data_IF_954884659638
#
_entry.id   IF_954884659638
#
_cell.length_a   1.000
_cell.length_b   1.000
_cell.length_c   1.000
_cell.angle_alpha   90.00
_cell.angle_beta   90.00
_cell.angle_gamma   90.00
#
_symmetry.space_group_name_H-M   'P 1'
#
loop_
_entity.id
_entity.type
_entity.pdbx_description
1 polymer ?
#
# COMPACT_ATOMS: atom_id res chain seq x y z
N UNK A 1 42.57 -19.63 -8.07
CA UNK A 1 40.84 -19.10 -8.76
C UNK A 1 40.42 -19.38 -7.70
N UNK A 2 39.38 -18.57 -6.97
CA UNK A 2 38.30 -18.34 -6.34
C UNK A 2 37.14 -18.13 -7.06
N UNK A 3 36.53 -19.05 -6.78
CA UNK A 3 34.53 -18.66 -7.29
C UNK A 3 34.31 -17.78 -7.00
N UNK A 4 34.08 -17.20 -7.20
CA UNK A 4 32.72 -15.58 -7.25
C UNK A 4 31.50 -15.98 -7.00
N UNK A 5 30.86 -16.57 -6.40
CA UNK A 5 29.49 -16.44 -6.23
C UNK A 5 28.63 -15.48 -5.93
N UNK A 6 28.00 -15.37 -7.19
CA UNK A 6 26.96 -14.09 -7.35
C UNK A 6 25.59 -14.63 -7.23
N UNK A 7 25.58 -14.33 -5.87
CA UNK A 7 23.98 -14.18 -5.00
C UNK A 7 23.36 -13.69 -5.79
N UNK A 8 22.52 -14.14 -6.52
CA UNK A 8 20.97 -13.70 -7.22
C UNK A 8 20.18 -13.36 -6.72
N UNK A 9 20.01 -12.71 -5.23
CA UNK A 9 18.84 -12.38 -4.86
C UNK A 9 17.85 -11.95 -5.68
N UNK A 10 17.30 -12.17 -5.85
CA UNK A 10 16.16 -12.09 -7.27
C UNK A 10 14.99 -10.65 -6.84
N UNK A 11 15.45 -9.42 -6.97
CA UNK A 11 14.48 -8.19 -6.69
C UNK A 11 13.50 -8.71 -7.49
N UNK A 12 12.18 -9.56 -6.69
CA UNK A 12 11.12 -9.51 -7.21
C UNK A 12 10.43 -7.68 -7.01
N UNK A 13 9.79 -7.92 -8.40
CA UNK A 13 9.23 -6.08 -7.88
C UNK A 13 8.41 -5.93 -7.42
N UNK A 14 7.72 -5.37 -7.07
CA UNK A 14 6.75 -5.38 -6.07
C UNK A 14 5.00 -5.20 -6.37
N UNK A 15 4.99 -5.47 -7.61
CA UNK A 15 3.33 -6.19 -8.46
C UNK A 15 3.75 -7.65 -9.11
N UNK A 16 4.98 -8.24 -8.71
CA UNK A 16 5.19 -9.52 -8.82
C UNK A 16 5.19 -10.62 -7.26
N UNK A 17 4.93 -9.70 -6.17
CA UNK A 17 4.87 -10.24 -4.99
C UNK A 17 3.49 -10.83 -4.73
N UNK A 18 2.25 -10.84 -5.50
CA UNK A 18 1.54 -11.84 -5.42
C UNK A 18 1.02 -13.27 -6.03
N UNK A 19 2.06 -13.60 -6.79
CA UNK A 19 2.54 -14.73 -7.42
C UNK A 19 3.42 -15.66 -6.77
N UNK A 20 4.11 -14.98 -5.85
CA UNK A 20 5.31 -15.65 -5.21
C UNK A 20 5.04 -16.54 -3.60
N UNK A 21 4.17 -16.16 -2.92
CA UNK A 21 3.68 -16.45 -1.50
C UNK A 21 2.39 -16.72 -1.36
N UNK A 22 2.19 -18.33 -2.34
CA UNK A 22 0.72 -19.35 -2.24
C UNK A 22 1.26 -20.04 -1.34
N UNK A 23 2.41 -20.38 -0.77
CA UNK A 23 3.00 -21.15 0.70
C UNK A 23 2.29 -20.22 2.00
N UNK A 24 1.93 -20.40 2.63
CA UNK A 24 1.21 -20.35 3.60
C UNK A 24 1.34 -18.93 4.35
N UNK A 25 -0.17 -18.36 5.16
CA UNK A 25 0.43 -17.12 5.75
C UNK A 25 0.25 -17.56 7.03
N UNK A 26 1.57 -16.80 8.51
CA UNK A 26 1.27 -16.71 9.20
C UNK A 26 0.34 -16.12 10.17
N UNK A 27 -0.39 -16.91 11.25
CA UNK A 27 -2.02 -16.54 12.21
C UNK A 27 -1.35 -15.25 12.43
N UNK A 28 -1.97 -13.97 12.17
CA UNK A 28 -2.95 -13.08 13.19
C UNK A 28 -3.56 -12.13 12.22
N UNK A 29 -4.30 -11.78 12.22
CA UNK A 29 -5.71 -10.65 12.00
C UNK A 29 -6.20 -11.42 10.54
N UNK A 30 -6.49 -12.75 10.76
CA UNK A 30 -7.44 -13.14 9.58
C UNK A 30 -9.04 -12.74 9.82
N UNK A 31 -9.34 -12.62 10.26
CA UNK A 31 -10.59 -11.74 10.46
C UNK A 31 -11.30 -11.10 9.74
N UNK A 32 -10.68 -10.03 9.43
CA UNK A 32 -11.38 -8.91 8.86
C UNK A 32 -10.72 -9.20 6.97
N UNK A 33 -10.03 -9.62 7.11
CA UNK A 33 -9.76 -10.20 5.12
C UNK A 33 -10.55 -11.79 5.05
N UNK A 34 -10.96 -12.60 6.03
CA UNK A 34 -11.80 -13.52 5.57
C UNK A 34 -13.23 -12.74 5.58
N UNK A 35 -13.89 -12.27 5.44
CA UNK A 35 -15.11 -11.48 5.58
C UNK A 35 -14.92 -11.15 4.25
N UNK A 36 -13.97 -10.18 3.93
CA UNK A 36 -13.82 -9.44 2.27
C UNK A 36 -13.68 -10.67 1.79
N UNK A 37 -13.19 -11.59 1.62
CA UNK A 37 -13.04 -12.64 1.04
C UNK A 37 -14.08 -13.20 0.50
N UNK A 38 -14.89 -13.96 1.57
CA UNK A 38 -16.26 -14.49 1.60
C UNK A 38 -17.68 -13.87 0.81
N UNK A 39 -17.76 -12.62 0.87
CA UNK A 39 -18.63 -11.19 0.54
C UNK A 39 -18.29 -11.11 -0.91
N UNK A 40 -16.62 -11.27 -1.31
CA UNK A 40 -16.08 -11.30 -2.80
C UNK A 40 -16.62 -12.71 -3.44
N UNK A 41 -16.62 -14.14 -3.01
CA UNK A 41 -17.24 -15.50 -3.11
C UNK A 41 -18.66 -15.16 -3.53
N UNK A 42 -19.37 -14.55 -2.59
CA UNK A 42 -20.80 -14.94 -2.86
C UNK A 42 -21.09 -13.84 -4.06
N UNK A 43 -20.74 -12.56 -4.20
CA UNK A 43 -20.88 -11.78 -5.71
C UNK A 43 -20.28 -12.66 -6.64
N UNK A 44 -19.35 -13.37 -7.01
CA UNK A 44 -19.11 -14.07 -7.93
C UNK A 44 -19.67 -15.12 -8.13
N UNK A 45 -20.49 -16.22 -7.18
CA UNK A 45 -21.45 -17.45 -7.42
C UNK A 45 -23.04 -16.60 -7.63
N UNK A 46 -23.13 -15.73 -7.74
CA UNK A 46 -24.68 -15.02 -8.03
C UNK A 46 -24.48 -14.63 -9.57
N UNK A 47 -23.36 -14.36 -10.12
CA UNK A 47 -23.88 -13.93 -11.46
C UNK A 47 -24.03 -15.11 -12.46
N UNK A 48 -24.58 -15.30 -13.40
CA UNK A 48 -25.55 -15.92 -14.24
C UNK A 48 -23.99 -16.34 -14.95
N UNK A 49 -23.39 -17.44 -15.30
CA UNK A 49 -22.78 -17.62 -16.38
C UNK A 49 -23.57 -17.60 -17.64
N UNK A 50 -23.19 -16.43 -18.61
CA UNK A 50 -23.87 -16.03 -20.06
C UNK A 50 -22.27 -16.79 -20.75
N UNK A 51 -22.66 -18.18 -20.95
CA UNK A 51 -22.34 -18.98 -22.18
C UNK A 51 -22.71 -18.26 -23.43
N UNK A 52 -21.74 -17.99 -24.55
CA UNK A 52 -21.99 -18.33 -25.77
C UNK A 52 -20.65 -18.99 -26.28
N UNK A 53 -21.39 -20.21 -26.87
CA UNK A 53 -20.56 -20.51 -27.80
C UNK A 53 -19.60 -20.05 -29.31
N UNK A 54 -19.14 -20.80 -29.79
CA UNK A 54 -18.42 -21.04 -31.69
C UNK A 54 -17.50 -20.13 -31.52
N UNK A 55 -16.88 -20.84 -32.42
CA UNK A 55 -15.36 -20.49 -33.40
C UNK A 55 -15.84 -20.05 -34.44
N UNK A 56 -14.85 -19.89 -35.42
CA UNK A 56 -14.00 -18.84 -35.96
C UNK A 56 -14.34 -18.09 -37.47
N UNK A 57 -14.72 -16.85 -37.59
CA UNK A 57 -14.49 -15.92 -38.97
C UNK A 57 -13.52 -15.33 -39.09
N UNK A 58 -12.47 -16.19 -40.32
CA UNK A 58 -11.45 -15.58 -40.79
C UNK A 58 -12.72 -15.70 -41.95
N UNK A 59 -13.09 -14.80 -42.92
CA UNK A 59 -13.46 -14.00 -44.16
C UNK A 59 -12.69 -12.91 -44.23
N UNK A 60 -12.16 -12.71 -44.99
CA UNK A 60 -11.53 -11.50 -45.82
C UNK A 60 -12.91 -10.78 -46.95
N UNK A 61 -13.35 -9.95 -47.22
CA UNK A 61 -14.40 -9.17 -47.65
C UNK A 61 -13.79 -7.93 -48.29
N UNK A 62 -13.20 -7.55 -49.35
CA UNK A 62 -12.80 -5.92 -49.64
C UNK A 62 -14.10 -5.23 -49.95
N UNK A 63 -13.76 -3.95 -49.78
CA UNK A 63 -14.40 -2.75 -50.03
C UNK A 63 -15.95 -2.58 -50.25
N UNK A 64 -16.81 -1.70 -49.18
CA UNK A 64 -17.29 -0.42 -49.74
C UNK A 64 -17.29 0.87 -49.14
N UNK A 65 -16.76 1.84 -50.15
CA UNK A 65 -16.39 2.98 -49.68
C UNK A 65 -17.90 3.90 -49.69
N UNK A 66 -18.19 4.43 -48.47
CA UNK A 66 -19.24 5.59 -48.33
C UNK A 66 -18.85 6.78 -47.62
N UNK A 67 -18.35 7.51 -48.13
CA UNK A 67 -18.38 8.47 -47.65
C UNK A 67 -19.96 9.44 -47.24
N UNK A 68 -19.53 9.49 -45.80
CA UNK A 68 -21.20 9.76 -45.13
C UNK A 68 -20.00 10.76 -44.24
N UNK A 69 -20.17 12.32 -44.37
CA UNK A 69 -19.60 13.22 -43.45
C UNK A 69 -20.41 13.34 -42.29
N UNK A 70 -20.29 12.53 -41.26
CA UNK A 70 -20.89 12.29 -39.74
C UNK A 70 -19.09 12.20 -39.08
N UNK A 71 -19.13 13.52 -37.94
CA UNK A 71 -17.90 13.24 -37.74
C UNK A 71 -17.06 11.97 -37.16
N UNK A 72 -15.99 11.98 -37.71
CA UNK A 72 -15.02 10.90 -37.75
C UNK A 72 -15.08 10.19 -36.69
N UNK A 73 -15.86 8.99 -36.76
CA UNK A 73 -16.23 8.26 -35.75
C UNK A 73 -14.45 8.05 -35.18
N UNK A 74 -14.19 8.38 -33.93
CA UNK A 74 -12.72 8.06 -33.34
C UNK A 74 -12.26 6.97 -33.48
N UNK A 75 -11.45 6.91 -34.61
CA UNK A 75 -10.82 5.05 -34.49
C UNK A 75 -10.13 4.76 -33.20
N UNK A 76 -10.31 3.79 -33.03
CA UNK A 76 -9.52 2.91 -31.39
C UNK A 76 -8.06 3.68 -31.10
N UNK A 77 -7.51 3.94 -32.31
CA UNK A 77 -5.99 4.28 -32.26
C UNK A 77 -6.04 5.79 -31.82
N UNK A 78 -6.69 6.47 -32.33
CA UNK A 78 -7.00 8.02 -31.92
C UNK A 78 -7.23 8.09 -30.59
N UNK A 79 -7.98 6.99 -29.31
CA UNK A 79 -7.97 7.09 -28.14
C UNK A 79 -7.08 6.31 -27.28
N UNK A 80 -6.37 5.34 -27.89
CA UNK A 80 -6.11 4.16 -27.47
C UNK A 80 -4.66 3.69 -27.67
N UNK A 81 -4.06 3.56 -27.10
CA UNK A 81 -2.53 3.45 -27.86
C UNK A 81 -2.29 1.69 -27.51
N UNK A 82 -1.95 1.29 -28.78
CA UNK A 82 -1.47 -0.37 -28.99
C UNK A 82 -0.69 -0.71 -28.70
N UNK A 83 -0.50 -1.73 -28.22
CA UNK A 83 1.11 -2.93 -28.26
C UNK A 83 1.33 -3.09 -29.05
N UNK A 84 2.15 -3.29 -29.12
CA UNK A 84 3.35 -4.23 -30.85
C UNK A 84 3.28 -5.80 -30.67
N UNK A 85 2.79 -6.09 -29.28
CA UNK A 85 3.60 -7.63 -28.75
C UNK A 85 1.86 -8.04 -29.32
N UNK A 86 1.93 -9.61 -29.33
CA UNK A 86 0.50 -10.57 -29.68
C UNK A 86 0.51 -11.22 -28.51
N UNK A 87 -0.96 -11.31 -27.66
CA UNK A 87 -1.65 -10.75 -27.89
C UNK A 87 -2.06 -9.06 -27.99
N UNK A 88 -2.44 -8.27 -28.98
CA UNK A 88 -1.96 -7.20 -28.79
C UNK A 88 -3.46 -6.26 -27.65
N UNK A 89 -3.27 -5.11 -27.05
CA UNK A 89 -3.95 -4.59 -26.07
C UNK A 89 -3.94 -3.20 -26.17
N UNK A 90 -5.40 -2.61 -26.43
CA UNK A 90 -5.57 -1.30 -26.22
C UNK A 90 -5.46 -0.72 -24.75
N UNK A 91 -4.36 0.69 -24.09
CA UNK A 91 -4.55 0.95 -23.22
C UNK A 91 -4.39 2.47 -23.26
N UNK A 92 -5.55 3.51 -22.08
CA UNK A 92 -5.17 4.34 -21.79
C UNK A 92 -4.07 5.17 -21.11
N UNK A 93 -3.31 5.97 -21.37
CA UNK A 93 -2.25 6.26 -20.47
C UNK A 93 -2.55 7.56 -19.83
N UNK A 94 -2.96 7.91 -18.43
CA UNK A 94 -3.82 8.62 -17.46
C UNK A 94 -3.09 10.04 -17.90
N UNK A 95 -4.29 11.03 -18.23
CA UNK A 95 -4.05 12.55 -18.72
C UNK A 95 -2.68 13.23 -17.52
N UNK A 96 -1.82 14.12 -18.03
CA UNK A 96 -1.29 15.05 -16.63
C UNK A 96 -1.96 15.19 -15.49
N UNK A 97 -3.30 15.77 -15.76
CA UNK A 97 -4.11 16.64 -14.43
C UNK A 97 -4.86 15.18 -14.37
N UNK A 98 -5.32 13.99 -14.38
CA UNK A 98 -5.40 12.68 -13.53
C UNK A 98 -4.20 12.27 -13.01
N UNK A 99 -2.87 12.52 -13.13
CA UNK A 99 -1.81 12.14 -12.63
C UNK A 99 -1.68 13.19 -11.61
N UNK A 100 -1.48 14.16 -11.50
CA UNK A 100 -1.60 14.88 -10.54
C UNK A 100 -3.10 15.13 -9.32
N UNK A 101 -3.78 14.62 -9.88
CA UNK A 101 -5.09 14.37 -9.03
C UNK A 101 -4.90 13.75 -7.58
N UNK A 102 -3.98 12.47 -8.97
CA UNK A 102 -4.14 11.38 -8.16
C UNK A 102 -2.55 11.25 -7.14
N UNK A 103 -1.54 11.75 -7.63
CA UNK A 103 -0.38 12.19 -6.74
C UNK A 103 -1.16 12.91 -5.93
N UNK A 104 -1.76 13.99 -5.74
CA UNK A 104 -2.22 14.88 -4.29
C UNK A 104 -3.03 14.34 -3.50
N UNK A 105 -3.81 13.19 -4.57
CA UNK A 105 -4.15 12.29 -3.11
C UNK A 105 -2.97 11.13 -2.63
N UNK A 106 -2.40 10.75 -3.19
CA UNK A 106 -0.97 9.94 -2.51
C UNK A 106 -0.57 10.68 -1.59
N UNK A 107 -0.44 11.85 -2.03
CA UNK A 107 0.78 13.02 -0.93
C UNK A 107 0.26 13.25 0.26
N UNK A 108 -1.54 13.29 0.04
CA UNK A 108 -2.35 13.25 1.33
C UNK A 108 -2.71 12.36 2.14
N UNK A 109 -3.26 11.48 1.68
CA UNK A 109 -2.62 10.04 2.34
C UNK A 109 -1.67 10.06 3.32
N UNK A 110 -0.25 10.28 2.24
CA UNK A 110 1.42 10.33 3.06
C UNK A 110 1.66 11.21 4.34
N UNK A 111 1.06 12.30 4.19
CA UNK A 111 1.14 13.60 5.05
C UNK A 111 -0.01 12.81 6.20
N UNK A 112 -1.20 12.70 5.78
CA UNK A 112 -2.08 12.21 7.42
C UNK A 112 -1.39 11.49 7.93
N UNK A 113 -0.44 9.86 7.40
CA UNK A 113 -0.30 8.74 7.95
C UNK A 113 1.02 8.77 8.94
N UNK A 114 1.64 10.12 8.20
CA UNK A 114 3.30 10.43 8.75
C UNK A 114 2.89 11.02 9.53
N UNK A 115 1.87 12.18 9.96
CA UNK A 115 1.27 13.02 10.76
C UNK A 115 0.77 12.48 11.98
N UNK A 116 0.06 11.15 11.75
CA UNK A 116 -0.57 10.29 13.15
C UNK A 116 0.23 9.59 13.59
N UNK A 117 1.31 9.38 12.78
CA UNK A 117 2.96 8.42 13.77
C UNK A 117 3.56 9.37 13.98
N UNK A 118 3.64 10.78 13.38
CA UNK A 118 4.52 11.35 14.12
C UNK A 118 3.63 12.08 15.73
N UNK A 119 2.53 12.48 15.84
CA UNK A 119 1.27 12.45 16.82
C UNK A 119 1.97 11.40 18.34
N UNK A 120 1.77 10.14 17.75
CA UNK A 120 1.90 9.10 18.38
C UNK A 120 3.71 8.42 19.12
N UNK A 121 4.22 9.07 18.40
CA UNK A 121 5.61 9.18 18.65
C UNK A 121 6.23 10.39 19.69
N UNK A 122 5.32 11.58 19.67
CA UNK A 122 4.88 12.57 20.23
C UNK A 122 4.95 12.51 21.49
N UNK A 123 3.67 11.59 21.42
CA UNK A 123 2.98 11.86 22.80
C UNK A 123 3.75 10.23 23.54
N UNK A 124 4.59 9.33 22.89
CA UNK A 124 5.72 8.53 23.26
C UNK A 124 6.36 8.88 24.27
N UNK A 125 7.28 10.11 23.73
CA UNK A 125 8.20 10.87 24.03
C UNK A 125 7.97 11.59 25.49
N UNK A 126 6.39 12.32 25.49
CA UNK A 126 6.27 12.41 26.09
C UNK A 126 5.77 12.08 27.35
N UNK A 127 5.12 10.69 27.15
CA UNK A 127 5.44 9.63 28.52
C UNK A 127 6.27 9.42 29.05
N UNK A 128 7.33 9.19 28.26
CA UNK A 128 8.74 8.29 28.76
C UNK A 128 9.41 9.75 29.50
N UNK A 129 9.50 11.43 29.27
CA UNK A 129 9.84 12.04 30.10
C UNK A 129 8.80 12.70 31.53
N UNK A 130 8.01 12.33 31.50
CA UNK A 130 7.01 12.67 32.58
C UNK A 130 7.14 10.95 33.07
N UNK A 131 7.54 9.97 32.90
CA UNK A 131 8.17 8.63 33.64
C UNK A 131 9.55 9.29 34.26
N UNK A 132 10.47 9.72 33.34
CA UNK A 132 11.71 10.26 33.56
C UNK A 132 11.44 11.30 34.77
N UNK A 133 10.91 12.19 35.21
CA UNK A 133 10.95 13.04 36.03
C UNK A 133 10.32 12.62 37.19
N UNK A 134 9.69 11.75 36.95
CA UNK A 134 8.64 10.93 38.55
C UNK A 134 9.77 9.96 39.16
N UNK A 135 10.76 9.55 38.19
CA UNK A 135 11.60 8.90 38.92
C UNK A 135 12.43 10.07 39.63
N UNK A 136 13.21 10.74 38.54
CA UNK A 136 13.76 11.51 39.26
C UNK A 136 13.34 12.40 40.40
N UNK A 137 12.33 12.98 40.52
CA UNK A 137 11.50 13.45 41.43
C UNK A 137 11.39 12.07 42.86
N UNK A 138 11.34 11.16 42.60
CA UNK A 138 11.26 10.19 43.93
C UNK A 138 12.84 9.76 44.53
N UNK A 139 13.99 10.31 43.85
CA UNK A 139 15.25 10.22 43.61
C UNK A 139 15.53 11.33 44.65
N UNK A 140 15.47 12.62 44.39
CA UNK A 140 15.71 14.03 44.88
C UNK A 140 15.08 13.92 46.34
N UNK A 141 13.53 13.49 46.36
CA UNK A 141 12.71 12.97 47.80
C UNK A 141 13.57 12.22 48.86
N UNK A 142 14.24 11.04 47.62
CA UNK A 142 14.47 10.29 48.99
C UNK A 142 15.62 10.61 49.53
N UNK A 143 16.73 11.63 48.98
CA UNK A 143 17.69 12.22 48.94
C UNK A 143 17.96 13.02 50.06
N UNK A 144 16.86 13.78 50.01
CA UNK A 144 16.60 14.76 50.81
C UNK A 144 16.02 14.35 52.04
N UNK A 145 15.12 13.09 52.35
CA UNK A 145 14.77 12.84 53.76
C UNK A 145 15.95 12.17 54.01
N UNK A 146 16.82 11.70 53.67
CA UNK A 146 18.04 10.85 54.43
C UNK A 146 18.89 12.10 54.86
N UNK A 147 18.63 12.95 53.71
CA UNK A 147 19.79 14.12 54.51
C UNK A 147 18.96 15.12 55.69
N UNK A 148 17.51 14.61 55.90
CA UNK A 148 16.76 15.75 56.93
C UNK A 148 17.00 14.31 57.95
N UNK A 149 16.99 13.11 57.91
CA UNK A 149 17.57 12.47 59.01
C UNK A 149 19.06 12.12 59.48
N UNK A 150 20.13 12.53 58.59
CA UNK A 150 21.22 12.56 58.99
C UNK A 150 21.54 14.06 59.52
N UNK A 151 21.02 15.03 59.02
CA UNK A 151 21.24 16.91 59.90
C UNK A 151 20.60 16.60 60.99
N UNK A 152 19.25 15.38 61.88
CA UNK A 152 18.63 15.55 62.48
C UNK A 152 19.61 15.28 63.73
N UNK A 153 20.67 14.10 63.73
CA UNK A 153 21.20 13.38 64.78
C UNK A 153 22.76 13.82 65.10
N UNK A 154 22.73 15.63 64.58
CA UNK A 154 24.26 16.19 64.81
C UNK A 154 24.20 17.19 65.24
N UNK A 155 23.32 17.15 66.81
CA UNK A 155 23.36 18.68 67.74
C UNK A 155 23.22 17.35 69.16
N UNK A 156 24.54 16.48 69.39
CA UNK A 156 24.32 16.19 70.85
C UNK A 156 25.56 16.89 71.34
N UNK A 157 25.89 17.98 71.81
CA UNK A 157 27.23 18.40 72.65
C UNK A 157 26.44 19.08 74.11
#
# INVERSE_FOLDING_TARGET
>A
AEPVEHNKKMIVREWDLGKIGQSSPPERDNRYDEKNREKERKIRKDKPHRSRSASPHDVSVRKVKKKEEDAPAKLLDDLFRKTKTTPCIYWLPLTAEQIVVKEEMRRKHMAEHERRMAEMRKAERERERVRAQQRQQRRVSEREKRRRRSGSGSLKK
#
